data_IF_449469786181
#
_entry.id   IF_449469786181
#
_cell.length_a   1.000
_cell.length_b   1.000
_cell.length_c   1.000
_cell.angle_alpha   90.00
_cell.angle_beta   90.00
_cell.angle_gamma   90.00
#
_symmetry.space_group_name_H-M   'P 1'
#
loop_
_entity.id
_entity.type
_entity.pdbx_description
1 polymer ?
#
# COMPACT_ATOMS: atom_id res chain seq x y z
N UNK A 1 -25.58 -12.71 -16.09
CA UNK A 1 -25.35 -13.09 -14.47
C UNK A 1 -23.66 -12.94 -14.17
N UNK A 2 -23.35 -11.80 -13.63
CA UNK A 2 -22.32 -11.64 -12.81
C UNK A 2 -21.72 -12.88 -12.32
N UNK A 3 -20.15 -13.44 -12.44
CA UNK A 3 -19.88 -14.55 -11.56
C UNK A 3 -19.35 -14.25 -10.42
N UNK A 4 -18.97 -14.89 -9.89
CA UNK A 4 -18.57 -14.58 -8.07
C UNK A 4 -17.28 -14.42 -8.10
N UNK A 5 -16.73 -13.15 -7.20
CA UNK A 5 -15.85 -12.80 -7.55
C UNK A 5 -14.44 -13.55 -6.97
N UNK A 6 -14.73 -15.04 -6.10
CA UNK A 6 -13.40 -16.01 -6.06
C UNK A 6 -13.09 -16.44 -7.47
N UNK A 7 -13.94 -16.17 -8.62
CA UNK A 7 -13.69 -17.31 -9.48
C UNK A 7 -13.08 -16.46 -10.33
N UNK A 8 -12.54 -15.11 -10.43
CA UNK A 8 -12.16 -13.95 -10.87
C UNK A 8 -10.68 -13.95 -10.15
N UNK A 9 -10.35 -14.42 -9.10
CA UNK A 9 -8.62 -13.89 -8.29
C UNK A 9 -8.27 -14.90 -8.99
N UNK A 10 -7.10 -15.49 -9.72
CA UNK A 10 -6.38 -16.77 -9.98
C UNK A 10 -4.79 -15.99 -9.80
N UNK A 11 -4.43 -16.62 -8.50
CA UNK A 11 -3.08 -16.69 -8.36
C UNK A 11 -2.16 -17.57 -9.45
N UNK A 12 -3.00 -18.23 -10.04
CA UNK A 12 -1.98 -18.92 -10.76
C UNK A 12 -1.55 -17.89 -12.61
N UNK A 13 -2.60 -17.03 -12.41
CA UNK A 13 -2.70 -15.99 -13.35
C UNK A 13 -1.98 -14.83 -13.02
N UNK A 14 -2.24 -14.58 -12.01
CA UNK A 14 -1.31 -13.32 -11.14
C UNK A 14 -1.06 -13.17 -9.71
N UNK A 15 -0.68 -12.36 -9.11
CA UNK A 15 -1.12 -12.27 -7.75
C UNK A 15 -1.10 -10.58 -7.58
N UNK A 16 -1.35 -9.72 -8.67
CA UNK A 16 -1.21 -8.10 -8.66
C UNK A 16 -2.92 -8.07 -9.26
N UNK A 17 -3.32 -6.94 -7.94
CA UNK A 17 -4.73 -6.57 -8.02
C UNK A 17 -4.87 -5.24 -7.91
N UNK A 18 -5.59 -4.50 -9.08
CA UNK A 18 -5.97 -3.19 -8.51
C UNK A 18 -7.15 -2.86 -8.02
N UNK A 19 -7.28 -1.93 -7.00
CA UNK A 19 -9.21 -2.06 -6.32
C UNK A 19 -9.29 -0.58 -6.24
N UNK A 20 -10.22 -0.46 -6.12
CA UNK A 20 -10.93 0.97 -5.91
C UNK A 20 -12.67 0.92 -5.45
N UNK A 21 -12.43 1.86 -4.48
CA UNK A 21 -13.83 1.54 -3.47
C UNK A 21 -14.42 3.42 -3.79
N UNK A 22 -15.75 3.81 -3.87
CA UNK A 22 -16.03 5.13 -3.99
C UNK A 22 -17.22 5.24 -3.11
N UNK A 23 -17.26 6.49 -2.32
CA UNK A 23 -18.52 7.03 -1.34
C UNK A 23 -19.95 7.11 -2.26
N UNK A 24 -20.60 7.07 -1.49
CA UNK A 24 -22.70 7.27 -2.29
C UNK A 24 -22.08 8.93 -2.66
N UNK A 25 -23.15 9.19 -3.53
CA UNK A 25 -23.35 10.80 -3.61
C UNK A 25 -23.81 11.60 -2.68
N UNK A 26 -22.48 12.68 -2.52
CA UNK A 26 -22.98 13.42 -1.39
C UNK A 26 -22.60 12.89 0.07
N UNK A 27 -22.18 11.79 0.13
CA UNK A 27 -20.69 11.71 1.24
C UNK A 27 -19.54 12.01 0.85
N UNK A 28 -18.97 13.18 1.50
CA UNK A 28 -17.68 13.26 1.31
C UNK A 28 -16.60 11.90 1.96
N UNK A 29 -16.05 11.66 1.00
CA UNK A 29 -15.13 10.51 1.76
C UNK A 29 -13.53 11.42 2.16
N UNK A 30 -13.78 12.61 1.81
CA UNK A 30 -12.59 13.72 2.24
C UNK A 30 -13.08 14.85 1.46
N UNK A 31 -12.70 15.74 1.86
CA UNK A 31 -12.47 17.21 1.47
C UNK A 31 -13.55 18.18 2.06
N UNK A 32 -13.40 19.38 1.87
CA UNK A 32 -14.47 19.86 2.09
C UNK A 32 -16.00 20.39 1.28
N UNK A 33 -17.33 20.12 2.28
CA UNK A 33 -18.55 20.27 1.57
C UNK A 33 -18.51 22.02 1.29
N UNK A 34 -18.82 21.95 0.38
CA UNK A 34 -18.29 23.68 -0.18
C UNK A 34 -20.13 24.43 0.27
N UNK A 35 -21.31 23.62 0.46
CA UNK A 35 -22.45 23.52 0.83
C UNK A 35 -22.69 23.96 2.00
N UNK A 36 -21.56 23.24 2.98
CA UNK A 36 -22.15 23.03 4.63
C UNK A 36 -21.05 23.86 5.46
N UNK A 37 -19.39 24.08 4.41
CA UNK A 37 -18.42 24.65 5.10
C UNK A 37 -17.48 23.49 5.83
N UNK A 38 -18.46 22.78 6.12
CA UNK A 38 -17.65 21.27 6.80
C UNK A 38 -16.47 20.16 5.98
N UNK A 39 -15.20 20.23 6.93
CA UNK A 39 -13.83 19.58 6.19
C UNK A 39 -14.41 18.48 6.61
N UNK A 40 -13.99 17.69 5.77
CA UNK A 40 -13.97 15.95 5.87
C UNK A 40 -12.34 15.18 5.75
N UNK A 41 -11.08 16.43 5.57
CA UNK A 41 -9.95 15.88 5.09
C UNK A 41 -8.98 14.98 5.95
N UNK A 42 -9.52 15.10 6.99
CA UNK A 42 -8.58 14.41 8.18
C UNK A 42 -9.19 12.59 8.03
N UNK A 43 -10.19 12.43 7.47
CA UNK A 43 -10.54 11.10 7.03
C UNK A 43 -9.79 10.47 6.11
N UNK A 44 -8.85 11.19 5.53
CA UNK A 44 -7.92 10.24 4.24
C UNK A 44 -6.59 9.66 5.20
N UNK A 45 -6.51 10.59 6.29
CA UNK A 45 -5.59 9.86 7.42
C UNK A 45 -6.32 8.66 7.92
N UNK A 46 -7.09 8.64 8.23
CA UNK A 46 -7.92 7.48 8.55
C UNK A 46 -8.17 6.15 7.91
N UNK A 47 -7.84 6.62 6.09
CA UNK A 47 -7.73 5.58 5.26
C UNK A 47 -6.71 4.86 5.03
N UNK A 48 -5.61 6.00 4.98
CA UNK A 48 -4.72 5.52 5.10
C UNK A 48 -3.76 4.73 5.97
N UNK A 49 -4.22 5.25 7.63
CA UNK A 49 -3.40 4.57 8.59
C UNK A 49 -4.50 2.93 8.54
N UNK A 50 -5.72 2.94 8.31
CA UNK A 50 -6.07 2.13 8.07
C UNK A 50 -5.82 0.62 6.97
N UNK A 51 -5.23 1.08 6.15
CA UNK A 51 -5.07 0.40 5.04
C UNK A 51 -3.45 -0.14 5.26
N UNK A 52 -2.47 0.52 5.89
CA UNK A 52 -1.03 0.19 6.24
C UNK A 52 -1.48 -0.49 7.29
N UNK A 53 -2.60 -0.46 8.56
CA UNK A 53 -2.34 -1.27 9.66
C UNK A 53 -3.17 -2.48 8.67
N UNK A 54 -3.89 -3.03 8.09
CA UNK A 54 -4.24 -4.05 7.58
C UNK A 54 -3.26 -4.83 6.36
N UNK A 55 -1.76 -4.20 6.17
CA UNK A 55 -1.19 -4.72 5.35
C UNK A 55 -0.04 -5.55 6.13
N UNK A 56 0.15 -4.77 7.50
CA UNK A 56 0.63 -5.79 8.39
C UNK A 56 0.00 -7.14 9.01
N UNK A 57 -1.14 -6.84 8.54
CA UNK A 57 -1.94 -8.11 9.27
C UNK A 57 -2.41 -9.23 8.41
N UNK A 58 -2.60 -9.03 7.28
CA UNK A 58 -2.85 -9.56 6.18
C UNK A 58 -1.54 -9.86 4.80
N UNK A 59 -1.58 -11.35 4.54
CA UNK A 59 -1.03 -11.70 3.70
C UNK A 59 -0.93 -11.12 2.25
N UNK A 60 -0.60 -9.55 2.62
CA UNK A 60 -1.06 -8.35 1.57
C UNK A 60 -0.30 -7.61 1.44
N UNK A 61 0.61 -7.15 -0.05
CA UNK A 61 1.51 -6.14 0.19
C UNK A 61 1.03 -5.18 -0.62
N UNK A 62 1.18 -3.86 -0.43
CA UNK A 62 0.56 -2.24 -0.79
C UNK A 62 1.73 -2.13 -2.01
N UNK A 63 1.24 -2.24 -3.25
CA UNK A 63 2.40 -1.58 -5.06
C UNK A 63 2.63 -0.68 -4.35
N UNK A 64 1.22 0.56 -4.71
CA UNK A 64 0.71 1.42 -4.54
C UNK A 64 -0.78 1.68 -4.34
N UNK A 65 -0.70 3.61 -3.63
CA UNK A 65 -2.06 3.58 -3.28
C UNK A 65 -2.33 5.19 -3.40
N UNK A 66 -3.82 5.74 -3.81
CA UNK A 66 -3.81 7.02 -3.52
C UNK A 66 -4.88 7.57 -3.18
N UNK A 67 -5.33 7.83 -1.81
CA UNK A 67 -6.79 8.59 -1.20
C UNK A 67 -7.68 9.40 -2.02
N UNK A 68 -8.60 9.82 -2.69
CA UNK A 68 -8.70 10.93 -3.14
C UNK A 68 -10.36 11.15 -2.62
N UNK A 69 -10.56 12.61 -3.10
CA UNK A 69 -11.86 13.20 -1.97
C UNK A 69 -12.84 12.29 -2.34
N UNK A 70 -13.59 11.20 -2.83
CA UNK A 70 -14.76 10.53 -3.12
C UNK A 70 -14.37 8.64 -3.27
N UNK A 71 -13.18 8.63 -3.34
CA UNK A 71 -12.75 7.23 -3.97
C UNK A 71 -11.12 7.19 -3.34
N UNK A 72 -10.86 5.78 -3.16
CA UNK A 72 -9.40 5.63 -2.66
C UNK A 72 -9.32 4.27 -4.02
N UNK A 73 -8.11 4.45 -4.44
CA UNK A 73 -7.04 3.30 -5.59
C UNK A 73 -6.11 2.89 -4.38
N UNK A 74 -6.13 1.05 -4.47
CA UNK A 74 -5.06 0.70 -3.96
C UNK A 74 -4.34 -0.31 -5.03
N UNK A 75 -3.68 -0.57 -5.05
CA UNK A 75 -2.37 -1.83 -5.90
C UNK A 75 -2.16 -3.01 -4.91
N UNK A 76 -2.32 -4.08 -4.82
CA UNK A 76 -2.49 -5.10 -3.73
C UNK A 76 -1.98 -6.44 -4.65
N UNK A 77 -0.34 -6.85 -3.80
CA UNK A 77 -0.17 -7.92 -4.02
C UNK A 77 -0.39 -9.46 -2.94
N UNK A 78 -0.53 -10.21 -3.91
CA UNK A 78 -0.97 -11.39 -2.96
C UNK A 78 0.12 -11.97 -2.04
N UNK A 79 0.47 -12.35 -1.20
CA UNK A 79 1.91 -12.87 -0.58
C UNK A 79 1.37 -13.95 0.00
N UNK A 80 1.36 -15.28 -1.11
CA UNK A 80 1.01 -16.55 -0.65
C UNK A 80 2.01 -17.45 -0.02
N UNK A 81 3.19 -17.15 -0.24
CA UNK A 81 4.55 -17.59 0.11
C UNK A 81 4.44 -17.10 1.72
N UNK A 82 4.29 -16.10 2.13
CA UNK A 82 3.97 -15.61 3.61
C UNK A 82 2.98 -16.23 4.12
N UNK A 83 2.12 -16.62 3.72
CA UNK A 83 0.97 -16.62 4.39
C UNK A 83 0.85 -18.06 4.68
N UNK A 84 1.69 -18.86 3.34
CA UNK A 84 1.92 -20.69 3.66
C UNK A 84 3.28 -20.65 4.98
N UNK A 85 4.03 -19.51 4.83
CA UNK A 85 4.98 -20.18 6.09
C UNK A 85 4.84 -19.51 7.42
N UNK A 86 3.20 -19.02 7.71
CA UNK A 86 2.68 -18.62 8.79
C UNK A 86 2.47 -20.26 9.54
N UNK A 87 2.88 -20.22 10.64
CA UNK A 87 2.82 -20.89 12.20
C UNK A 87 1.40 -21.23 12.27
N UNK A 88 0.66 -21.58 13.12
CA UNK A 88 -0.43 -21.79 13.68
C UNK A 88 -0.93 -20.61 14.63
N UNK A 89 0.44 -20.49 15.22
CA UNK A 89 0.20 -19.11 16.43
C UNK A 89 0.29 -17.89 15.84
N UNK A 90 0.79 -17.79 14.63
CA UNK A 90 0.88 -16.69 13.74
C UNK A 90 -0.17 -16.25 12.80
N UNK A 91 -1.05 -17.45 12.66
CA UNK A 91 -2.31 -17.49 12.02
C UNK A 91 -3.73 -16.74 13.04
N UNK A 92 -3.38 -16.81 14.40
CA UNK A 92 -4.33 -16.99 15.34
C UNK A 92 -4.59 -15.76 15.38
N UNK A 93 -2.90 -15.25 16.24
CA UNK A 93 -2.65 -14.17 16.26
C UNK A 93 -2.90 -12.63 15.86
N UNK A 94 -2.37 -13.06 14.04
CA UNK A 94 -3.00 -11.98 13.09
C UNK A 94 -4.61 -11.85 13.06
N UNK A 95 -5.34 -13.35 13.16
CA UNK A 95 -6.88 -13.21 12.81
C UNK A 95 -7.38 -12.20 14.57
N UNK A 96 -6.23 -12.79 15.42
CA UNK A 96 -7.26 -12.11 17.02
C UNK A 96 -7.28 -10.56 17.00
N UNK A 97 -5.99 -9.37 16.06
CA UNK A 97 -6.16 -8.47 15.69
C UNK A 97 -7.34 -7.77 15.09
N UNK A 98 -8.01 -8.32 14.25
CA UNK A 98 -9.06 -8.28 13.83
C UNK A 98 -10.45 -8.30 14.30
N UNK A 99 -10.74 -9.75 15.25
CA UNK A 99 -11.82 -10.23 15.63
C UNK A 99 -11.33 -11.48 17.07
N UNK A 100 -12.23 -11.38 17.68
CA UNK A 100 -12.28 -11.54 18.95
C UNK A 100 -12.02 -12.91 19.14
N UNK A 101 -12.29 -13.95 18.05
CA UNK A 101 -11.62 -15.27 17.80
C UNK A 101 -12.76 -16.29 18.63
N UNK A 102 -12.35 -17.54 18.76
CA UNK A 102 -13.11 -18.41 19.63
C UNK A 102 -13.21 -18.43 20.84
N UNK A 103 -13.44 -19.12 21.99
CA UNK A 103 -12.84 -19.42 22.93
C UNK A 103 -12.09 -19.89 23.09
N UNK A 104 -11.82 -21.43 22.08
CA UNK A 104 -10.98 -22.15 22.12
C UNK A 104 -9.46 -21.34 21.22
N UNK A 105 -9.71 -20.59 20.63
CA UNK A 105 -8.22 -19.89 19.85
C UNK A 105 -8.05 -19.16 20.97
N UNK A 106 -8.72 -18.35 21.82
CA UNK A 106 -8.49 -17.36 22.99
C UNK A 106 -7.51 -18.50 24.19
N UNK A 107 -8.44 -19.58 24.65
CA UNK A 107 -6.94 -20.41 25.07
C UNK A 107 -5.91 -20.47 24.85
N UNK A 108 -6.02 -21.18 23.55
CA UNK A 108 -4.32 -21.52 22.31
C UNK A 108 -3.61 -19.61 22.65
N UNK A 109 -4.14 -18.84 23.02
CA UNK A 109 -3.15 -17.58 22.80
C UNK A 109 -2.18 -17.26 24.26
N UNK A 110 -3.53 -18.02 25.06
CA UNK A 110 -2.97 -17.79 26.38
C UNK A 110 -2.32 -18.78 27.00
N UNK A 111 -1.57 -19.78 26.11
CA UNK A 111 -0.68 -21.24 26.26
C UNK A 111 -1.28 -22.34 26.93
N UNK A 112 -2.98 -22.03 27.40
CA UNK A 112 -3.39 -23.34 28.06
C UNK A 112 -3.07 -24.81 27.21
N UNK A 113 -2.82 -26.01 27.70
CA UNK A 113 -2.87 -27.00 27.38
C UNK A 113 -4.38 -27.32 26.73
N UNK A 114 -4.49 -28.10 25.38
CA UNK A 114 -5.15 -28.12 24.75
C UNK A 114 -4.70 -29.47 24.34
N UNK A 115 -6.18 -30.47 24.04
CA UNK A 115 -6.37 -31.91 23.96
C UNK A 115 -6.04 -31.99 22.67
N UNK A 116 -5.69 -33.25 22.01
CA UNK A 116 -5.34 -33.48 20.39
C UNK A 116 -6.87 -32.92 19.86
N UNK A 117 -7.69 -33.70 20.19
CA UNK A 117 -9.07 -32.89 18.73
C UNK A 117 -9.27 -31.63 19.19
N UNK A 118 -8.57 -30.85 20.46
CA UNK A 118 -8.78 -29.51 20.43
C UNK A 118 -8.11 -28.90 19.35
N UNK A 119 -6.83 -29.27 19.51
CA UNK A 119 -5.77 -28.90 18.64
C UNK A 119 -6.20 -29.18 16.98
N UNK A 120 -6.36 -30.22 16.88
CA UNK A 120 -6.86 -30.47 15.33
C UNK A 120 -8.11 -29.30 15.19
N UNK A 121 -8.92 -29.14 15.80
CA UNK A 121 -10.26 -28.14 15.38
C UNK A 121 -9.61 -26.97 15.14
N UNK A 122 -8.67 -26.82 15.86
CA UNK A 122 -7.96 -25.34 16.12
C UNK A 122 -7.25 -24.91 14.54
N UNK A 123 -6.53 -26.02 14.13
CA UNK A 123 -5.97 -26.06 12.87
C UNK A 123 -6.95 -25.92 11.64
N UNK A 124 -7.76 -26.57 11.46
CA UNK A 124 -9.02 -26.31 10.26
C UNK A 124 -9.47 -25.22 10.57
N UNK A 125 -9.42 -24.75 11.45
CA UNK A 125 -10.34 -23.06 11.60
C UNK A 125 -9.28 -22.05 11.58
N UNK A 126 -8.25 -22.10 11.50
CA UNK A 126 -6.75 -21.53 11.08
C UNK A 126 -6.96 -21.39 9.53
N UNK A 127 -6.50 -22.86 9.07
CA UNK A 127 -6.60 -23.12 7.90
C UNK A 127 -7.31 -22.15 7.17
N UNK A 128 -8.87 -21.83 7.26
CA UNK A 128 -9.64 -21.08 6.94
C UNK A 128 -9.07 -19.49 7.32
N UNK A 129 -9.25 -19.28 8.62
CA UNK A 129 -8.08 -17.28 8.78
C UNK A 129 -7.05 -17.31 8.12
N UNK A 130 -6.05 -18.63 7.59
CA UNK A 130 -5.56 -18.14 6.79
C UNK A 130 -5.53 -17.65 5.24
N UNK A 131 -6.55 -18.31 4.51
CA UNK A 131 -7.25 -18.29 3.46
C UNK A 131 -7.60 -17.32 3.64
N UNK A 132 -8.85 -16.63 4.59
CA UNK A 132 -8.73 -15.38 4.34
C UNK A 132 -8.37 -14.11 4.82
N UNK A 133 -6.60 -14.56 5.38
CA UNK A 133 -5.52 -13.39 5.79
C UNK A 133 -5.29 -13.32 4.54
N UNK A 134 -5.61 -13.91 3.31
CA UNK A 134 -4.47 -14.12 1.50
C UNK A 134 -5.90 -12.96 0.97
N UNK A 135 -6.91 -13.05 1.16
CA UNK A 135 -8.47 -12.64 0.49
C UNK A 135 -8.32 -11.07 0.38
N UNK A 136 -8.30 -10.60 -0.51
CA UNK A 136 -8.35 -9.44 -1.17
C UNK A 136 -9.83 -9.05 -0.66
N UNK A 137 -10.68 -9.50 -0.90
CA UNK A 137 -12.00 -9.44 -0.27
C UNK A 137 -12.27 -9.07 1.05
N UNK A 138 -11.98 -9.42 1.81
CA UNK A 138 -11.65 -9.65 3.06
C UNK A 138 -10.88 -8.33 3.36
N UNK A 139 -9.98 -8.40 2.78
CA UNK A 139 -9.14 -7.03 3.18
C UNK A 139 -10.21 -5.85 2.83
N UNK A 140 -10.45 -5.50 2.13
CA UNK A 140 -11.55 -4.73 1.52
C UNK A 140 -12.64 -4.49 2.24
N UNK A 141 -13.12 -5.82 2.64
CA UNK A 141 -14.50 -5.42 3.50
C UNK A 141 -13.62 -4.70 5.12
N UNK A 142 -12.79 -5.21 5.38
CA UNK A 142 -11.96 -4.70 6.82
C UNK A 142 -11.28 -3.09 7.13
N UNK A 143 -11.29 -2.80 5.22
CA UNK A 143 -10.53 -1.73 5.29
C UNK A 143 -12.28 -0.47 5.16
N UNK A 144 -13.01 -1.02 4.13
CA UNK A 144 -14.59 -0.34 3.81
C UNK A 144 -15.28 -0.15 5.39
N UNK A 145 -15.36 -1.66 6.02
CA UNK A 145 -16.53 -1.31 6.89
C UNK A 145 -16.26 -0.27 8.30
N UNK A 146 -14.56 -0.44 8.40
CA UNK A 146 -13.94 0.30 9.63
C UNK A 146 -14.50 1.62 9.03
N UNK A 147 -13.84 2.24 7.88
CA UNK A 147 -14.14 3.44 7.61
C UNK A 147 -15.29 4.21 7.84
N UNK A 148 -16.52 3.57 6.92
CA UNK A 148 -17.90 3.50 6.48
C UNK A 148 -18.56 3.71 8.08
N UNK A 149 -18.24 2.77 9.32
CA UNK A 149 -18.94 3.17 10.83
C UNK A 149 -18.17 4.54 11.33
N UNK A 150 -17.14 4.75 11.12
CA UNK A 150 -16.66 5.67 12.38
C UNK A 150 -17.05 7.15 11.27
N UNK A 151 -16.97 6.98 9.89
CA UNK A 151 -17.62 8.33 8.97
C UNK A 151 -19.20 8.52 9.32
N UNK A 152 -20.04 7.26 9.78
CA UNK A 152 -21.48 7.24 9.77
C UNK A 152 -21.62 7.96 11.46
N UNK A 153 -21.01 7.46 12.22
CA UNK A 153 -20.72 7.84 13.48
C UNK A 153 -20.62 9.41 13.92
N UNK A 154 -19.36 10.33 12.78
CA UNK A 154 -18.95 11.19 13.10
C UNK A 154 -19.87 11.99 12.29
N UNK A 155 -20.85 11.80 10.95
CA UNK A 155 -21.74 12.19 10.36
C UNK A 155 -23.17 12.08 11.37
N UNK A 156 -23.41 11.10 12.77
CA UNK A 156 -24.85 11.46 13.53
C UNK A 156 -25.65 10.29 12.32
N UNK A 157 -25.29 9.54 11.48
CA UNK A 157 -26.16 9.19 10.43
C UNK A 157 -26.16 7.49 10.39
N UNK A 158 -27.54 7.02 9.99
CA UNK A 158 -27.19 5.54 9.61
C UNK A 158 -26.99 5.54 8.03
N UNK A 159 -26.74 4.17 7.45
CA UNK A 159 -27.32 3.77 6.23
C UNK A 159 -25.88 3.12 5.64
N UNK A 160 -25.74 3.42 4.02
CA UNK A 160 -24.54 3.22 3.22
C UNK A 160 -23.83 4.04 3.06
N UNK A 161 -22.61 4.03 3.02
CA UNK A 161 -21.34 5.15 3.09
C UNK A 161 -20.96 4.68 1.65
N UNK A 162 -20.73 3.48 1.16
CA UNK A 162 -19.96 3.03 -0.22
C UNK A 162 -21.03 2.61 -1.02
N UNK A 163 -20.76 3.73 -2.47
CA UNK A 163 -21.72 3.09 -3.68
C UNK A 163 -22.04 1.80 -3.97
N UNK A 164 -20.67 0.84 -3.31
CA UNK A 164 -21.36 -0.48 -4.27
C UNK A 164 -20.28 -1.43 -3.41
N UNK A 165 -20.24 -2.76 -3.92
CA UNK A 165 -18.96 -3.40 -4.26
C UNK A 165 -18.10 -2.29 -4.35
N UNK A 166 -16.82 -2.73 -4.03
CA UNK A 166 -15.24 -2.28 -4.82
C UNK A 166 -15.08 -2.92 -6.02
N UNK A 167 -14.24 -2.25 -6.79
CA UNK A 167 -14.03 -2.67 -8.48
C UNK A 167 -12.45 -3.13 -8.01
N UNK A 168 -12.45 -4.24 -8.79
CA UNK A 168 -10.93 -4.78 -9.11
C UNK A 168 -10.66 -4.97 -10.20
N UNK A 169 -9.39 -4.92 -10.77
CA UNK A 169 -9.43 -5.72 -12.31
C UNK A 169 -7.26 -6.43 -11.70
N UNK A 170 -7.34 -7.35 -12.44
CA UNK A 170 -6.14 -8.56 -12.18
C UNK A 170 -4.90 -7.66 -13.27
N UNK A 171 -3.67 -7.60 -12.63
CA UNK A 171 -2.34 -7.11 -13.42
C UNK A 171 -1.52 -8.37 -14.30
N UNK A 172 -2.05 -8.56 -15.43
CA UNK A 172 -1.57 -9.64 -15.50
C UNK A 172 0.28 -9.88 -16.21
N UNK A 173 0.81 -8.52 -16.15
CA UNK A 173 1.99 -8.44 -16.45
C UNK A 173 2.73 -7.47 -15.72
N UNK A 174 4.52 -7.49 -15.97
CA UNK A 174 5.14 -6.51 -15.12
C UNK A 174 4.68 -4.75 -15.68
N UNK A 175 4.48 -4.80 -16.94
CA UNK A 175 4.01 -3.53 -17.57
C UNK A 175 2.09 -2.91 -17.49
N UNK A 176 1.36 -3.86 -17.22
CA UNK A 176 0.34 -3.52 -16.73
C UNK A 176 0.37 -3.25 -14.98
N UNK A 177 1.27 -3.80 -14.43
CA UNK A 177 1.53 -3.21 -12.82
C UNK A 177 1.96 -2.09 -12.75
N UNK A 178 3.19 -1.58 -13.68
CA UNK A 178 3.70 -0.66 -13.40
C UNK A 178 3.50 0.81 -14.34
N UNK A 179 2.43 0.36 -15.41
CA UNK A 179 1.21 1.33 -15.58
C UNK A 179 0.25 1.62 -14.73
N UNK A 180 -0.09 0.55 -14.02
CA UNK A 180 -1.71 0.88 -13.02
C UNK A 180 -1.15 1.75 -11.68
N UNK A 181 0.55 1.25 -11.30
CA UNK A 181 0.61 2.08 -10.35
C UNK A 181 1.10 3.77 -10.68
N UNK A 182 2.00 3.63 -11.58
CA UNK A 182 1.84 5.38 -12.35
C UNK A 182 0.40 6.05 -12.65
N UNK A 183 -0.73 5.16 -12.92
CA UNK A 183 -2.00 5.66 -13.22
C UNK A 183 -2.50 6.47 -11.20
N UNK A 184 -2.36 5.08 -10.51
CA UNK A 184 -2.94 5.56 -9.11
C UNK A 184 -2.12 6.70 -8.68
N UNK A 185 -0.72 6.50 -8.32
CA UNK A 185 0.13 7.73 -7.66
C UNK A 185 -0.24 8.95 -8.84
N UNK A 186 -0.67 9.09 -10.21
CA UNK A 186 -0.82 10.22 -10.88
C UNK A 186 -2.12 10.81 -10.68
N UNK A 187 -3.23 10.07 -9.78
CA UNK A 187 -4.40 10.18 -9.90
C UNK A 187 -5.02 12.09 -8.86
N UNK A 188 -4.09 12.25 -7.92
CA UNK A 188 -4.41 13.66 -7.29
C UNK A 188 -3.53 14.85 -8.42
N UNK A 189 -2.79 14.46 -9.07
CA UNK A 189 -2.11 15.46 -10.09
C UNK A 189 -3.43 15.76 -11.09
N UNK A 190 -3.75 14.44 -12.10
CA UNK A 190 -4.85 14.26 -12.61
C UNK A 190 -6.27 15.30 -12.44
N UNK A 191 -5.69 15.20 -11.33
CA UNK A 191 -7.37 15.79 -10.28
C UNK A 191 -7.13 16.90 -10.07
N UNK A 192 -6.20 17.63 -9.95
CA UNK A 192 -5.66 19.13 -9.41
C UNK A 192 -6.02 19.24 -7.77
N UNK A 193 -5.52 17.90 -7.30
CA UNK A 193 -5.32 18.04 -5.87
C UNK A 193 -3.75 18.34 -5.44
N UNK A 194 -2.91 17.76 -6.20
CA UNK A 194 -1.42 18.57 -6.09
C UNK A 194 -1.15 19.05 -7.75
N UNK A 195 0.37 20.13 -7.19
CA UNK A 195 0.60 20.08 -8.92
C UNK A 195 1.88 18.95 -9.21
N UNK A 196 2.55 18.33 -8.59
CA UNK A 196 3.51 17.61 -8.28
C UNK A 196 3.32 16.11 -7.40
N UNK A 197 3.96 14.93 -7.86
CA UNK A 197 3.73 13.72 -6.78
C UNK A 197 4.46 13.97 -5.46
N UNK A 198 5.54 14.74 -5.40
CA UNK A 198 6.30 14.96 -4.09
C UNK A 198 5.16 16.03 -3.29
N UNK A 199 4.17 16.35 -3.91
CA UNK A 199 3.20 17.57 -3.08
C UNK A 199 1.85 16.41 -2.69
N UNK A 200 1.58 15.46 -3.32
CA UNK A 200 0.52 14.43 -3.32
C UNK A 200 0.23 13.56 -1.85
N UNK A 201 0.08 14.27 -1.11
CA UNK A 201 -0.12 14.11 0.35
C UNK A 201 -1.24 12.66 0.43
N UNK A 202 -0.98 11.12 1.39
CA UNK A 202 -1.85 10.45 1.38
C UNK A 202 -1.52 9.60 -0.07
N UNK A 203 -0.49 9.36 -0.69
CA UNK A 203 -0.30 8.64 -1.76
C UNK A 203 1.04 8.07 -1.79
N UNK A 204 1.42 6.50 -2.33
CA UNK A 204 2.29 5.39 -2.22
C UNK A 204 3.40 6.51 -2.63
N UNK A 205 3.30 7.57 -3.91
CA UNK A 205 4.55 8.01 -4.46
C UNK A 205 5.17 8.96 -3.29
N UNK A 206 3.95 9.90 -2.63
CA UNK A 206 4.57 10.90 -1.81
C UNK A 206 6.31 10.14 -0.35
N UNK A 207 5.25 9.13 -0.10
CA UNK A 207 5.93 8.03 1.15
C UNK A 207 7.52 7.62 0.21
N UNK A 208 7.07 6.79 -1.15
CA UNK A 208 8.31 6.40 -1.54
C UNK A 208 9.73 7.25 -2.00
N UNK A 209 8.64 8.92 -2.42
CA UNK A 209 9.53 9.73 -2.47
C UNK A 209 10.06 10.24 -1.36
N UNK A 210 9.83 10.62 -0.34
CA UNK A 210 10.26 10.77 0.93
C UNK A 210 11.46 10.14 1.92
N UNK A 211 10.99 8.67 1.66
CA UNK A 211 11.96 7.75 2.35
C UNK A 211 13.33 7.74 1.49
N UNK A 212 12.87 7.98 0.02
CA UNK A 212 14.04 7.85 -1.02
C UNK A 212 15.43 8.74 -0.86
N UNK A 213 14.75 10.26 -0.37
CA UNK A 213 15.53 11.34 0.28
C UNK A 213 16.79 11.03 1.14
N UNK A 214 16.35 10.13 1.94
CA UNK A 214 17.14 9.18 2.75
C UNK A 214 17.56 7.57 2.25
N UNK A 215 17.89 7.46 1.43
CA UNK A 215 18.79 6.47 0.65
C UNK A 215 17.76 5.22 1.14
N UNK A 216 16.46 5.19 1.43
CA UNK A 216 15.55 4.29 2.18
C UNK A 216 14.56 4.36 1.16
N UNK A 217 13.37 2.75 1.54
CA UNK A 217 12.03 2.96 0.90
C UNK A 217 11.51 2.44 2.31
N UNK A 218 9.83 2.54 2.41
CA UNK A 218 8.96 2.83 3.21
C UNK A 218 8.90 1.37 3.59
N UNK A 219 8.55 1.13 5.01
CA UNK A 219 8.71 -0.20 5.14
C UNK A 219 7.26 -0.76 5.09
N UNK A 220 6.63 -0.34 5.26
CA UNK A 220 4.87 -1.12 5.05
C UNK A 220 4.06 -0.70 3.64
N UNK A 221 5.26 -0.60 2.18
CA UNK A 221 4.67 -0.92 0.93
C UNK A 221 6.07 -1.49 0.68
N UNK A 222 4.97 -2.67 -0.44
CA UNK A 222 6.15 -3.51 -1.32
C UNK A 222 7.25 -2.95 -1.76
N UNK A 223 8.80 -3.18 -1.33
CA UNK A 223 9.90 -2.93 -1.85
C UNK A 223 10.30 -3.05 -3.49
N UNK A 224 10.85 -2.03 -4.02
CA UNK A 224 11.27 -2.34 -5.02
C UNK A 224 12.19 -3.32 -4.78
N UNK A 225 12.24 -4.32 -5.71
CA UNK A 225 13.88 -5.37 -5.77
C UNK A 225 14.68 -5.12 -7.11
N UNK A 226 14.00 -4.53 -7.80
CA UNK A 226 14.97 -3.79 -8.90
C UNK A 226 14.79 -5.30 -9.86
N UNK A 227 15.43 -5.03 -11.34
CA UNK A 227 15.94 -6.11 -12.25
C UNK A 227 16.56 -7.10 -11.57
N UNK A 228 16.33 -8.39 -12.61
CA UNK A 228 17.19 -9.36 -11.79
C UNK A 228 18.19 -9.92 -11.82
N UNK A 229 19.68 -9.76 -11.49
CA UNK A 229 20.88 -10.42 -12.20
C UNK A 229 21.05 -10.91 -10.50
N UNK A 230 20.66 -11.94 -10.06
CA UNK A 230 21.36 -12.54 -8.91
C UNK A 230 20.06 -12.44 -7.57
N UNK A 231 19.94 -13.46 -6.80
CA UNK A 231 19.51 -14.08 -6.01
C UNK A 231 18.19 -13.07 -4.99
N UNK A 232 16.48 -13.10 -5.64
CA UNK A 232 15.79 -12.53 -5.84
C UNK A 232 15.58 -11.68 -4.43
N UNK A 233 15.74 -10.40 -4.14
CA UNK A 233 15.12 -10.40 -3.20
C UNK A 233 13.44 -10.15 -2.65
N UNK A 234 12.22 -10.42 -2.24
CA UNK A 234 10.74 -10.26 -2.38
C UNK A 234 11.00 -8.84 -2.35
N UNK A 235 10.01 -8.52 -3.71
CA UNK A 235 9.10 -7.14 -4.13
C UNK A 235 9.01 -7.01 -5.33
N UNK A 236 8.95 -5.83 -6.00
CA UNK A 236 7.97 -5.14 -7.27
C UNK A 236 9.84 -5.62 -7.85
N UNK A 237 9.15 -5.95 -9.37
CA UNK A 237 10.03 -6.21 -10.44
C UNK A 237 11.09 -5.17 -11.06
N UNK A 238 11.22 -4.04 -10.99
CA UNK A 238 11.33 -2.90 -11.07
C UNK A 238 12.64 -2.05 -10.32
N UNK A 239 13.56 -0.83 -10.94
CA UNK A 239 14.09 -0.01 -9.90
C UNK A 239 13.48 1.45 -9.57
N UNK A 240 13.09 1.61 -8.07
CA UNK A 240 12.60 2.62 -7.81
C UNK A 240 12.97 4.12 -8.88
N UNK A 241 13.58 4.02 -8.96
CA UNK A 241 14.34 5.46 -10.16
C UNK A 241 13.65 5.09 -11.39
N UNK A 242 14.15 3.41 -12.21
CA UNK A 242 12.99 3.73 -13.18
C UNK A 242 11.58 3.87 -13.16
N UNK A 243 10.66 3.68 -11.85
CA UNK A 243 9.73 3.87 -11.75
C UNK A 243 9.20 5.38 -11.83
N UNK A 244 10.39 6.17 -10.46
CA UNK A 244 10.15 7.75 -10.32
C UNK A 244 10.13 8.57 -12.20
N UNK A 245 11.00 7.85 -12.76
CA UNK A 245 10.81 8.60 -14.35
C UNK A 245 9.99 7.88 -14.97
N UNK A 246 9.70 6.48 -14.85
CA UNK A 246 8.20 6.27 -15.47
C UNK A 246 6.77 6.90 -15.40
N UNK A 247 6.76 7.63 -13.88
CA UNK A 247 6.12 8.55 -13.08
C UNK A 247 5.95 9.85 -13.57
N UNK A 248 7.15 10.76 -13.50
CA UNK A 248 7.08 11.84 -13.95
C UNK A 248 6.76 12.00 -15.51
N UNK A 249 7.41 10.83 -16.41
CA UNK A 249 7.09 11.15 -17.84
C UNK A 249 5.53 11.55 -17.74
N UNK A 250 5.16 10.19 -17.35
CA UNK A 250 3.60 9.79 -17.71
C UNK A 250 2.65 10.94 -16.94
N UNK A 251 2.75 11.64 -16.32
CA UNK A 251 2.13 13.17 -15.24
C UNK A 251 3.08 14.48 -16.03
N UNK A 252 3.60 13.93 -16.91
CA UNK A 252 3.69 15.29 -17.94
C UNK A 252 2.81 15.32 -19.12
N UNK A 253 2.78 13.95 -19.94
CA UNK A 253 1.50 13.92 -20.80
C UNK A 253 0.43 14.47 -20.55
N UNK A 254 -0.24 15.54 -20.86
CA UNK A 254 -1.38 16.43 -21.04
C UNK A 254 -2.66 14.95 -21.61
N UNK A 255 -3.45 15.02 -20.72
CA UNK A 255 -4.75 13.76 -20.84
C UNK A 255 -5.79 14.55 -21.90
N UNK A 256 -5.97 14.28 -22.93
CA UNK A 256 -7.67 15.38 -23.65
C UNK A 256 -8.60 15.16 -22.10
N UNK A 257 -8.88 14.15 -21.58
CA UNK A 257 -10.37 13.98 -20.66
C UNK A 257 -9.83 14.10 -19.53
N UNK A 258 -7.99 14.89 -19.38
CA UNK A 258 -8.37 15.39 -17.62
C UNK A 258 -7.43 16.74 -17.37
N UNK A 259 -7.20 16.52 -16.20
CA UNK A 259 -7.60 18.74 -15.71
C UNK A 259 -6.04 19.09 -15.61
N UNK A 260 -5.65 17.67 -15.10
CA UNK A 260 -3.63 18.22 -14.63
C UNK A 260 -2.79 17.62 -15.48
N UNK A 261 -1.83 17.91 -15.51
CA UNK A 261 -0.69 17.61 -15.31
C UNK A 261 1.22 18.17 -14.87
N UNK A 262 1.69 17.27 -14.94
CA UNK A 262 3.18 18.24 -14.47
C UNK A 262 3.69 19.12 -15.32
N UNK A 263 3.78 20.52 -14.87
CA UNK A 263 4.40 21.30 -15.83
C UNK A 263 5.95 21.11 -16.17
N UNK A 264 5.67 20.82 -17.48
CA UNK A 264 6.77 20.98 -18.32
C UNK A 264 8.19 21.38 -18.31
N UNK A 265 8.20 22.99 -17.87
CA UNK A 265 9.53 23.27 -17.49
C UNK A 265 9.94 23.11 -16.30
N UNK A 266 9.76 21.76 -15.27
CA UNK A 266 9.85 21.44 -13.85
C UNK A 266 11.01 20.70 -14.52
N UNK A 267 12.24 20.68 -13.50
CA UNK A 267 13.16 19.50 -14.08
C UNK A 267 12.89 17.96 -13.91
N UNK A 268 13.71 17.35 -14.42
CA UNK A 268 13.33 15.78 -14.18
C UNK A 268 13.53 15.24 -12.82
N UNK A 269 12.67 14.54 -12.31
CA UNK A 269 11.77 14.37 -10.90
C UNK A 269 13.29 14.11 -10.04
N UNK A 270 14.32 13.18 -10.82
CA UNK A 270 15.60 12.74 -10.34
C UNK A 270 16.62 13.79 -9.47
N UNK A 271 16.40 14.70 -10.58
CA UNK A 271 17.17 16.16 -10.07
C UNK A 271 16.62 17.14 -8.97
N UNK A 272 15.02 17.22 -9.24
CA UNK A 272 14.91 17.80 -8.13
C UNK A 272 14.42 17.15 -6.40
N UNK A 273 14.61 15.69 -6.48
CA UNK A 273 14.89 15.08 -5.56
C UNK A 273 16.08 14.52 -5.28
N UNK A 274 17.22 15.49 -5.37
CA UNK A 274 18.57 15.52 -5.70
C UNK A 274 18.97 14.08 -5.40
N UNK A 275 19.01 12.95 -5.88
CA UNK A 275 19.10 12.10 -6.50
C UNK A 275 19.83 11.46 -7.99
N UNK A 276 21.02 11.26 -6.86
CA UNK A 276 22.48 11.12 -8.07
C UNK A 276 21.91 9.72 -8.30
N UNK A 277 21.89 9.44 -9.55
CA UNK A 277 21.82 7.61 -10.09
C UNK A 277 23.02 6.65 -9.80
N UNK A 278 23.97 7.31 -9.61
CA UNK A 278 25.38 6.84 -9.70
C UNK A 278 25.48 6.27 -7.89
N UNK A 279 25.26 7.44 -7.20
CA UNK A 279 25.27 7.45 -5.26
C UNK A 279 24.24 6.50 -5.03
N UNK A 280 22.98 6.05 -5.55
CA UNK A 280 22.08 5.09 -5.17
C UNK A 280 22.13 3.63 -5.65
N UNK A 281 22.79 3.68 -6.91
CA UNK A 281 23.45 2.10 -7.06
C UNK A 281 24.72 1.91 -6.56
N UNK A 282 25.42 2.90 -5.84
CA UNK A 282 26.21 2.41 -5.14
C UNK A 282 25.81 1.70 -3.25
N UNK A 283 24.89 2.71 -3.03
CA UNK A 283 24.15 2.29 -1.86
C UNK A 283 23.14 0.83 -2.27
N UNK A 284 22.61 0.68 -3.42
CA UNK A 284 22.01 -0.38 -3.43
C UNK A 284 22.95 -1.75 -3.39
N UNK A 285 23.98 -1.52 -4.21
CA UNK A 285 25.09 -3.00 -4.12
C UNK A 285 26.41 -2.65 -2.63
N UNK A 286 26.42 -2.03 -1.76
CA UNK A 286 26.95 -2.03 -1.01
C UNK A 286 26.08 -2.19 0.38
N UNK A 287 24.62 -2.02 0.14
CA UNK A 287 24.02 -2.39 1.82
C UNK A 287 24.31 -3.28 2.32
N UNK A 288 24.07 -4.75 1.60
CA UNK A 288 24.36 -6.28 2.28
C UNK A 288 25.61 -6.55 2.66
N UNK A 289 26.86 -5.20 2.26
CA UNK A 289 28.48 -5.56 2.79
C UNK A 289 28.38 -5.57 4.19
N UNK A 290 28.79 -6.18 5.02
CA UNK A 290 29.21 -6.25 6.04
C UNK A 290 29.53 -5.03 6.79
N UNK A 291 29.41 -4.51 7.12
CA UNK A 291 30.21 -3.09 7.57
C UNK A 291 30.75 -2.07 7.06
N UNK A 292 29.78 -0.56 6.92
CA UNK A 292 30.18 0.83 6.74
C UNK A 292 29.38 1.55 7.89
N UNK A 293 29.95 2.08 9.22
CA UNK A 293 29.15 2.57 10.08
C UNK A 293 28.84 3.75 9.81
N UNK A 294 28.31 4.85 8.57
CA UNK A 294 27.31 5.99 8.29
C UNK A 294 27.61 5.64 6.56
N UNK A 295 26.28 5.64 6.32
CA UNK A 295 25.41 5.70 4.87
C UNK A 295 24.53 6.58 4.86
N UNK A 296 24.97 7.58 3.25
CA UNK A 296 23.92 8.96 3.14
C UNK A 296 24.81 10.19 2.30
N UNK A 297 23.73 11.15 2.17
CA UNK A 297 24.43 12.11 0.98
C UNK A 297 25.86 12.73 1.50
N UNK A 298 26.84 12.69 0.80
CA UNK A 298 28.34 13.45 0.84
C UNK A 298 28.66 14.38 2.19
N UNK A 299 27.53 15.12 2.07
CA UNK A 299 27.30 16.47 3.03
C UNK A 299 26.92 15.96 4.68
N UNK A 300 25.93 14.95 4.16
CA UNK A 300 25.40 14.77 5.23
C UNK A 300 26.45 13.61 6.66
N UNK A 301 27.12 12.82 5.67
CA UNK A 301 28.17 11.90 5.80
C UNK A 301 29.46 12.49 6.13
N UNK A 302 29.64 13.62 5.76
CA UNK A 302 30.67 15.00 6.16
C UNK A 302 30.60 15.52 6.93
N UNK A 303 29.65 15.92 7.61
CA UNK A 303 28.68 16.37 8.74
C UNK A 303 28.70 15.46 10.27
N UNK A 304 28.37 14.18 9.49
CA UNK A 304 28.30 13.20 10.76
C UNK A 304 29.81 12.92 11.21
N UNK A 305 30.89 12.23 10.22
CA UNK A 305 32.16 12.56 10.52
C UNK A 305 32.89 13.48 11.76
N UNK A 306 32.54 14.97 11.01
CA UNK A 306 33.09 16.11 11.89
C UNK A 306 32.56 15.89 13.13
N UNK A 307 31.02 15.79 13.68
CA UNK A 307 30.39 15.14 14.58
C UNK A 307 31.07 14.01 15.29
N UNK A 308 31.26 13.01 15.19
CA UNK A 308 31.71 11.68 15.43
C UNK A 308 33.45 11.49 15.60
N UNK A 309 33.86 12.60 15.49
CA UNK A 309 35.27 13.02 15.79
C UNK A 309 36.22 11.70 14.69
N UNK A 310 35.80 11.91 13.59
CA UNK A 310 36.12 10.73 12.82
C UNK A 310 36.29 11.38 11.11
#
# INVERSE_FOLDING_TARGET
MGRPRKSLISLEATPYYHCVSRCVRRAFLCGKDERTGRCFEHRRQWIEDRLLELAEIFALDICAYAVMSNHYHVVLHINAAQAEAWTLREVVDRWHQLFKGSPLSQRFTRNETLHAAELARLEEIATEWRARLMDISWFMRMLNESIARQANREDGCTGRFWEGRFKFQALLDERALAACMAYVDLNPIRAKMADTPETSDHTSIQRRISEAQDGKQPPQLFPFAGNPRESIPVGLPFQLQDYLELVDWSGRCLREDKRGAIDEQLPPILERLQIDPRHWLYLNRNFESRFKSLVGAAHSVRNACEQLGR
#
